data_IF_626110821024
#
_entry.id   IF_626110821024
#
_cell.length_a   1.000
_cell.length_b   1.000
_cell.length_c   1.000
_cell.angle_alpha   90.00
_cell.angle_beta   90.00
_cell.angle_gamma   90.00
#
_symmetry.space_group_name_H-M   'P 1'
#
loop_
_entity.id
_entity.type
_entity.pdbx_description
1 polymer ?
#
# COMPACT_ATOMS: atom_id res chain seq x y z
N UNK A 1 -1.31 24.21 -10.02
CA UNK A 1 -2.52 22.89 -10.80
C UNK A 1 -3.66 22.66 -9.97
N UNK A 2 -4.40 22.34 -10.25
CA UNK A 2 -5.68 21.62 -9.82
C UNK A 2 -6.11 20.39 -9.56
N UNK A 3 -5.86 19.56 -8.65
CA UNK A 3 -5.82 18.02 -8.71
C UNK A 3 -7.05 17.85 -7.84
N UNK A 4 -7.92 16.76 -8.78
CA UNK A 4 -8.71 15.95 -8.02
C UNK A 4 -8.58 13.98 -8.25
N UNK A 5 -9.40 13.80 -6.81
CA UNK A 5 -9.26 12.51 -6.91
C UNK A 5 -10.59 11.89 -6.78
N UNK A 6 -11.09 10.95 -7.62
CA UNK A 6 -12.21 10.45 -7.68
C UNK A 6 -12.57 8.57 -7.39
N UNK A 7 -13.18 8.75 -6.35
CA UNK A 7 -12.82 7.15 -5.93
C UNK A 7 -14.59 6.66 -5.66
N UNK A 8 -15.04 5.47 -4.97
CA UNK A 8 -16.21 5.24 -4.36
C UNK A 8 -16.24 5.69 -2.97
N UNK A 9 -15.49 6.58 -2.35
CA UNK A 9 -15.49 7.12 -0.90
C UNK A 9 -16.43 8.53 -1.00
N UNK A 10 -17.53 8.15 0.09
CA UNK A 10 -18.54 8.75 0.17
C UNK A 10 -17.94 11.13 0.63
N UNK A 11 -16.68 11.01 1.16
CA UNK A 11 -16.12 11.76 1.66
C UNK A 11 -15.96 12.79 0.13
N UNK A 12 -15.80 14.37 0.76
CA UNK A 12 -15.56 15.08 -0.36
C UNK A 12 -14.97 16.14 0.47
N UNK A 13 -14.26 16.62 -0.44
CA UNK A 13 -13.32 18.03 -0.33
C UNK A 13 -11.91 17.91 -0.01
N UNK A 14 -10.81 18.24 0.51
CA UNK A 14 -9.70 18.27 1.15
C UNK A 14 -9.43 17.29 2.31
N UNK A 15 -8.49 16.75 2.30
CA UNK A 15 -7.68 16.13 3.67
C UNK A 15 -6.92 16.82 4.19
N UNK A 16 -6.91 17.11 5.45
CA UNK A 16 -6.14 17.73 6.41
C UNK A 16 -4.84 16.58 6.73
N UNK A 17 -3.77 17.17 6.93
CA UNK A 17 -2.88 16.73 7.37
C UNK A 17 -2.93 15.95 8.93
N UNK A 18 -3.52 16.55 9.71
CA UNK A 18 -3.93 15.89 10.97
C UNK A 18 -4.83 14.87 11.13
N UNK A 19 -5.55 14.21 9.83
CA UNK A 19 -6.57 13.06 9.69
C UNK A 19 -5.90 12.27 10.51
N UNK A 20 -6.71 11.11 11.20
CA UNK A 20 -6.17 10.17 11.82
C UNK A 20 -6.35 9.02 11.05
N UNK A 21 -6.50 8.43 10.08
CA UNK A 21 -6.55 7.61 9.16
C UNK A 21 -6.27 8.11 7.73
N UNK A 22 -4.80 8.24 7.94
CA UNK A 22 -3.74 8.94 6.99
C UNK A 22 -3.52 7.61 6.18
N UNK A 23 -3.86 6.86 5.56
CA UNK A 23 -3.77 5.74 4.56
C UNK A 23 -3.03 5.94 3.18
N UNK A 24 -2.54 5.51 2.69
CA UNK A 24 -1.44 5.77 1.44
C UNK A 24 -2.32 6.71 0.35
N UNK A 25 -4.00 6.26 0.36
CA UNK A 25 -4.28 6.81 -0.44
C UNK A 25 -4.75 8.07 -0.46
N UNK A 26 -5.21 8.64 0.92
CA UNK A 26 -5.43 9.97 1.76
C UNK A 26 -3.82 10.36 1.88
N UNK A 27 -2.27 10.29 1.81
CA UNK A 27 -1.63 10.53 1.96
C UNK A 27 -1.42 11.13 0.49
N UNK A 28 -1.64 10.62 -0.57
CA UNK A 28 -1.36 11.06 -1.73
C UNK A 28 -2.16 12.55 -2.22
N UNK A 29 -3.48 12.46 -1.52
CA UNK A 29 -4.54 13.83 -1.66
C UNK A 29 -3.61 14.87 -0.86
N UNK A 30 -3.19 14.00 0.28
CA UNK A 30 -2.53 15.51 0.63
C UNK A 30 -1.04 15.96 0.09
N UNK A 31 -0.28 15.09 -0.17
CA UNK A 31 0.83 15.74 -0.80
C UNK A 31 0.55 16.35 -2.00
N UNK A 32 -0.27 15.96 -2.84
CA UNK A 32 -0.64 16.51 -3.77
C UNK A 32 -1.64 17.49 -3.72
N UNK A 33 -2.32 18.60 -2.71
CA UNK A 33 -2.83 19.37 -2.63
C UNK A 33 -3.87 19.42 -2.88
N UNK A 34 -4.25 17.90 -2.80
CA UNK A 34 -6.12 17.68 -4.01
C UNK A 34 -7.24 17.47 -3.37
N UNK A 35 -8.29 17.59 -4.35
CA UNK A 35 -9.60 17.51 -3.76
C UNK A 35 -10.15 15.92 -3.96
N UNK A 36 -10.76 15.52 -3.03
CA UNK A 36 -11.17 14.39 -3.35
C UNK A 36 -13.16 14.41 -3.37
N UNK A 37 -13.67 13.38 -4.20
CA UNK A 37 -15.09 13.53 -4.67
C UNK A 37 -15.14 12.21 -4.95
N UNK A 38 -16.59 12.03 -4.53
CA UNK A 38 -17.18 10.66 -5.29
C UNK A 38 -17.84 10.11 -6.56
N UNK A 39 -17.08 9.46 -7.08
CA UNK A 39 -17.63 9.15 -8.41
C UNK A 39 -18.53 9.16 -9.08
N UNK A 40 -19.50 8.86 -8.28
CA UNK A 40 -21.11 9.07 -8.71
C UNK A 40 -21.58 10.66 -8.37
N UNK A 41 -21.13 11.68 -7.73
CA UNK A 41 -21.40 12.83 -7.84
C UNK A 41 -20.18 13.67 -8.72
N UNK A 42 -19.73 13.34 -9.80
CA UNK A 42 -18.68 13.48 -10.90
C UNK A 42 -20.07 14.30 -11.60
N UNK A 43 -20.98 14.13 -12.46
CA UNK A 43 -22.14 15.08 -12.32
C UNK A 43 -22.71 16.52 -12.30
N UNK A 44 -22.82 16.48 -11.07
CA UNK A 44 -22.40 17.93 -9.97
C UNK A 44 -21.62 19.02 -9.84
N UNK A 45 -20.48 18.57 -10.36
CA UNK A 45 -18.81 19.58 -10.92
C UNK A 45 -19.28 20.75 -12.01
N UNK A 46 -18.67 21.52 -11.87
CA UNK A 46 -18.39 22.59 -13.38
C UNK A 46 -17.70 21.79 -14.02
N UNK A 47 -17.70 22.51 -15.19
CA UNK A 47 -17.30 22.01 -16.27
C UNK A 47 -15.67 22.39 -16.28
N UNK A 48 -14.62 21.89 -16.77
CA UNK A 48 -13.15 22.56 -16.42
C UNK A 48 -12.54 22.91 -15.29
N UNK A 49 -12.95 22.30 -14.19
CA UNK A 49 -12.86 22.40 -12.87
C UNK A 49 -11.44 22.08 -12.51
N UNK A 50 -10.52 21.23 -12.60
CA UNK A 50 -9.74 20.92 -12.53
C UNK A 50 -8.74 20.38 -13.81
N UNK A 51 -7.37 20.20 -13.65
CA UNK A 51 -6.15 20.35 -14.48
C UNK A 51 -6.21 18.81 -14.45
N UNK A 52 -6.11 18.05 -13.53
CA UNK A 52 -6.17 16.46 -13.74
C UNK A 52 -6.66 16.45 -12.87
N UNK A 53 -7.87 14.97 -13.26
CA UNK A 53 -8.81 14.29 -12.47
C UNK A 53 -7.93 12.68 -12.62
N UNK A 54 -7.62 12.28 -11.67
CA UNK A 54 -7.36 11.03 -11.43
C UNK A 54 -8.54 9.67 -10.68
N UNK A 55 -8.69 8.54 -11.09
CA UNK A 55 -9.54 7.88 -11.07
C UNK A 55 -9.00 6.35 -10.37
N UNK A 56 -9.87 6.46 -8.59
CA UNK A 56 -9.37 4.75 -8.53
C UNK A 56 -10.71 3.94 -8.37
N UNK A 57 -10.54 3.04 -9.20
CA UNK A 57 -11.99 2.38 -9.92
C UNK A 57 -11.73 1.35 -8.82
N UNK A 58 -12.47 1.06 -8.09
CA UNK A 58 -12.92 0.00 -6.92
C UNK A 58 -12.92 -1.33 -7.02
N UNK A 59 -12.57 -2.05 -6.36
CA UNK A 59 -12.58 -3.88 -6.53
C UNK A 59 -13.85 -3.98 -6.60
N UNK A 60 -14.55 -3.09 -5.31
CA UNK A 60 -16.42 -3.81 -4.96
C UNK A 60 -17.02 -2.72 -5.96
N UNK A 61 -18.69 -3.12 -5.99
CA UNK A 61 -19.28 -2.03 -6.48
C UNK A 61 -19.22 -1.91 -7.95
N UNK A 62 -18.10 -2.45 -8.90
CA UNK A 62 -18.39 -2.43 -10.26
C UNK A 62 -18.85 -2.59 -11.19
N UNK A 63 -19.98 -3.56 -10.82
CA UNK A 63 -21.20 -3.40 -11.49
C UNK A 63 -22.05 -2.13 -11.44
N UNK A 64 -22.38 -1.50 -10.50
CA UNK A 64 -22.78 0.22 -10.48
C UNK A 64 -21.85 0.88 -11.14
N UNK A 65 -20.35 1.16 -11.08
CA UNK A 65 -19.81 1.92 -11.71
C UNK A 65 -19.33 1.78 -13.35
N UNK A 66 -19.77 0.37 -13.53
CA UNK A 66 -19.55 0.50 -15.02
C UNK A 66 -21.22 0.66 -15.71
N UNK A 67 -22.14 1.29 -14.80
CA UNK A 67 -23.16 1.68 -15.60
C UNK A 67 -23.07 3.23 -15.47
N UNK A 68 -22.57 3.42 -14.81
CA UNK A 68 -21.71 5.32 -14.28
C UNK A 68 -21.15 6.11 -16.19
N UNK A 69 -21.83 7.06 -16.69
CA UNK A 69 -21.16 7.12 -17.66
C UNK A 69 -19.67 8.42 -16.87
N UNK A 70 -18.82 7.39 -16.45
CA UNK A 70 -17.94 8.05 -15.84
C UNK A 70 -16.37 8.84 -16.24
N UNK A 71 -16.31 8.27 -18.05
CA UNK A 71 -15.17 8.69 -18.43
C UNK A 71 -15.94 10.42 -19.31
N UNK A 72 -16.58 10.10 -19.40
CA UNK A 72 -17.49 11.38 -20.18
C UNK A 72 -17.57 12.43 -19.25
N UNK A 73 -17.91 12.19 -18.05
CA UNK A 73 -17.94 13.33 -16.36
C UNK A 73 -16.59 13.56 -16.72
N UNK A 74 -15.49 12.61 -16.39
CA UNK A 74 -14.41 13.07 -16.30
C UNK A 74 -13.95 13.55 -17.06
N UNK A 75 -14.08 13.76 -18.54
CA UNK A 75 -13.84 14.75 -19.29
C UNK A 75 -14.11 15.95 -19.56
N UNK A 76 -15.79 15.78 -19.07
CA UNK A 76 -16.21 16.87 -18.86
C UNK A 76 -15.75 18.05 -18.01
N UNK A 77 -15.38 17.36 -16.55
CA UNK A 77 -14.81 18.38 -15.52
C UNK A 77 -13.44 18.45 -15.43
N UNK A 78 -12.37 17.85 -16.01
CA UNK A 78 -11.50 18.09 -16.05
C UNK A 78 -10.56 18.46 -17.65
N UNK A 79 -9.15 18.69 -17.67
CA UNK A 79 -8.41 18.90 -19.11
C UNK A 79 -8.25 17.76 -19.23
N UNK A 80 -7.38 17.23 -18.54
CA UNK A 80 -6.64 15.66 -18.26
C UNK A 80 -7.34 14.96 -17.49
N UNK A 81 -7.28 13.49 -17.92
CA UNK A 81 -7.46 12.17 -17.35
C UNK A 81 -6.91 11.15 -16.93
N UNK A 82 -6.32 10.74 -15.60
CA UNK A 82 -5.83 9.38 -15.41
C UNK A 82 -6.80 8.42 -14.40
N UNK A 83 -5.59 7.22 -14.19
CA UNK A 83 -6.52 6.38 -13.62
C UNK A 83 -4.96 5.87 -12.00
N UNK A 84 -5.39 5.57 -11.23
CA UNK A 84 -4.47 4.82 -10.26
C UNK A 84 -4.92 3.75 -9.77
N UNK A 85 -4.11 2.30 -10.32
CA UNK A 85 -4.20 1.14 -9.61
C UNK A 85 -5.00 0.97 -8.21
N UNK A 86 -5.97 0.61 -7.90
CA UNK A 86 -6.18 0.04 -6.76
C UNK A 86 -5.76 -1.82 -6.39
N UNK A 87 -5.32 -2.16 -5.63
CA UNK A 87 -4.72 -3.59 -5.18
C UNK A 87 -3.78 -4.14 -6.23
N UNK A 88 -4.06 -5.39 -6.77
CA UNK A 88 -3.22 -5.57 -7.81
C UNK A 88 -3.34 -5.85 -9.03
N UNK A 89 -2.61 -5.35 -10.12
CA UNK A 89 -3.26 -5.18 -11.87
C UNK A 89 -3.98 -6.24 -12.29
N UNK A 90 -4.09 -7.25 -12.12
CA UNK A 90 -4.95 -8.70 -12.13
C UNK A 90 -6.16 -8.47 -11.59
N UNK A 91 -6.81 -7.56 -10.66
CA UNK A 91 -7.89 -8.01 -10.40
C UNK A 91 -9.19 -7.87 -10.95
N UNK A 92 -9.19 -7.17 -11.66
CA UNK A 92 -9.98 -6.73 -12.62
C UNK A 92 -10.72 -8.19 -13.73
N UNK A 93 -9.71 -9.35 -13.26
CA UNK A 93 -9.60 -10.56 -14.41
C UNK A 93 -10.49 -10.94 -13.69
N UNK A 94 -10.70 -10.92 -12.28
CA UNK A 94 -12.23 -12.10 -11.55
C UNK A 94 -13.65 -11.53 -12.06
N UNK A 95 -13.60 -10.68 -12.92
CA UNK A 95 -15.23 -10.18 -13.10
C UNK A 95 -15.61 -10.69 -14.58
N UNK A 96 -16.84 -10.83 -14.52
CA UNK A 96 -17.53 -10.84 -15.51
C UNK A 96 -16.40 -10.07 -17.18
N UNK A 97 -16.60 -11.37 -18.19
CA UNK A 97 -16.23 -10.55 -19.17
C UNK A 97 -16.42 -9.27 -19.73
N UNK A 98 -17.80 -8.70 -19.68
CA UNK A 98 -18.36 -7.33 -19.62
C UNK A 98 -17.85 -5.95 -19.09
N UNK A 99 -17.28 -6.55 -17.60
CA UNK A 99 -16.89 -5.51 -16.72
C UNK A 99 -15.42 -5.50 -17.04
N UNK A 100 -14.77 -6.43 -17.62
CA UNK A 100 -13.24 -6.64 -17.69
C UNK A 100 -13.22 -6.05 -19.50
N UNK A 101 -14.14 -5.69 -19.94
CA UNK A 101 -14.07 -5.04 -21.29
C UNK A 101 -13.96 -3.72 -21.28
N UNK A 102 -15.04 -3.42 -20.24
CA UNK A 102 -15.69 -2.06 -19.71
C UNK A 102 -13.72 -1.37 -19.02
N UNK A 103 -13.46 -2.11 -17.94
CA UNK A 103 -12.21 -1.63 -17.64
C UNK A 103 -11.11 -1.51 -18.31
N UNK A 104 -11.00 -2.12 -18.87
CA UNK A 104 -10.09 -1.71 -20.36
C UNK A 104 -10.37 -0.52 -20.88
N UNK A 105 -11.68 -0.12 -21.33
CA UNK A 105 -11.49 0.60 -22.62
C UNK A 105 -11.44 1.92 -21.44
N UNK A 106 -11.56 1.81 -20.44
CA UNK A 106 -11.41 3.28 -19.71
C UNK A 106 -10.20 3.33 -19.35
N UNK A 107 -9.08 2.42 -19.01
CA UNK A 107 -7.72 2.44 -19.17
C UNK A 107 -6.86 3.37 -20.51
N UNK A 108 -7.60 2.82 -21.68
CA UNK A 108 -7.13 3.34 -23.35
C UNK A 108 -7.76 4.59 -23.36
N UNK A 109 -8.79 5.32 -22.79
CA UNK A 109 -8.86 6.82 -22.45
C UNK A 109 -8.53 7.54 -21.78
N UNK A 110 -7.74 6.98 -20.91
CA UNK A 110 -6.76 8.05 -20.01
C UNK A 110 -5.21 8.65 -20.74
N UNK A 111 -5.12 9.84 -20.39
CA UNK A 111 -3.90 10.50 -20.37
C UNK A 111 -3.10 9.74 -20.05
N UNK A 112 -3.05 9.67 -18.35
CA UNK A 112 -1.86 8.82 -18.46
C UNK A 112 -2.60 7.87 -16.96
N UNK A 113 -1.67 6.96 -16.47
CA UNK A 113 -1.95 5.82 -15.49
C UNK A 113 -0.59 6.21 -14.66
N UNK A 114 -1.26 5.28 -13.52
CA UNK A 114 -0.40 5.32 -12.30
C UNK A 114 -0.26 4.27 -11.81
N UNK A 115 0.53 3.38 -11.31
CA UNK A 115 0.54 2.20 -11.00
C UNK A 115 1.64 1.96 -9.05
N UNK A 116 1.45 1.39 -8.39
CA UNK A 116 2.12 0.99 -7.31
C UNK A 116 3.95 0.62 -7.50
N UNK A 117 3.95 -0.22 -8.50
CA UNK A 117 5.16 -1.23 -8.19
C UNK A 117 5.74 -1.01 -9.47
N UNK A 118 6.81 -1.10 -9.52
CA UNK A 118 7.72 -0.69 -11.17
C UNK A 118 7.21 -1.68 -12.37
N UNK A 119 6.68 -3.34 -11.58
CA UNK A 119 6.00 -4.33 -12.19
C UNK A 119 5.02 -3.96 -13.11
N UNK A 120 3.98 -3.27 -12.44
CA UNK A 120 2.54 -2.86 -12.62
C UNK A 120 2.72 -1.88 -13.81
N UNK A 121 3.78 -0.87 -13.87
CA UNK A 121 3.98 -0.21 -14.88
C UNK A 121 4.09 -0.93 -16.07
N UNK A 122 5.28 -1.32 -16.15
CA UNK A 122 4.97 -2.49 -17.35
C UNK A 122 4.38 -3.03 -17.95
N UNK A 123 3.42 -3.60 -16.65
CA UNK A 123 1.88 -4.54 -17.14
C UNK A 123 1.20 -3.50 -17.91
N UNK A 124 0.68 -2.04 -17.28
CA UNK A 124 -0.56 -1.42 -17.64
C UNK A 124 0.43 -0.51 -19.30
N UNK A 125 1.86 -0.53 -19.53
CA UNK A 125 2.19 -0.01 -20.26
C UNK A 125 2.17 -1.09 -21.91
N UNK A 126 2.45 -2.59 -21.66
CA UNK A 126 1.73 -3.43 -22.40
C UNK A 126 0.49 -4.08 -22.18
N UNK A 127 -0.07 -3.45 -21.61
CA UNK A 127 -1.90 -3.75 -21.89
C UNK A 127 -2.15 -2.26 -22.55
N UNK A 128 -2.25 -0.92 -22.51
CA UNK A 128 -3.02 -0.16 -22.90
C UNK A 128 -1.72 0.48 -24.29
N UNK A 129 -0.56 0.20 -24.11
CA UNK A 129 0.57 0.65 -25.16
C UNK A 129 0.41 2.47 -24.71
N UNK A 130 -0.14 2.98 -23.95
CA UNK A 130 -0.43 4.18 -23.62
C UNK A 130 1.64 4.56 -22.62
N UNK A 131 2.12 5.38 -23.39
CA UNK A 131 3.49 5.64 -23.10
C UNK A 131 4.07 6.50 -21.52
N UNK A 132 2.34 6.96 -21.30
CA UNK A 132 2.06 7.96 -19.75
C UNK A 132 1.73 7.30 -18.84
N UNK A 133 2.76 5.87 -18.59
CA UNK A 133 2.54 5.00 -17.72
C UNK A 133 3.27 5.61 -16.55
N UNK A 134 3.19 6.08 -15.25
CA UNK A 134 4.68 6.20 -14.21
C UNK A 134 4.41 5.14 -12.83
N UNK A 135 4.83 5.33 -12.00
CA UNK A 135 4.28 5.28 -11.11
C UNK A 135 4.45 6.07 -10.18
N UNK A 136 3.13 5.68 -8.82
CA UNK A 136 3.01 6.46 -7.88
C UNK A 136 3.00 5.73 -6.59
N UNK A 137 4.06 6.37 -6.21
CA UNK A 137 4.61 5.28 -4.83
C UNK A 137 3.52 5.09 -3.67
N UNK A 138 3.77 4.45 -3.28
CA UNK A 138 2.75 3.90 -1.37
C UNK A 138 3.89 5.76 -0.84
N UNK A 139 3.35 5.97 -0.12
CA UNK A 139 3.39 7.24 0.84
C UNK A 139 2.83 7.38 2.25
N UNK A 140 3.46 8.12 3.19
CA UNK A 140 3.05 8.15 3.92
C UNK A 140 3.26 9.59 5.04
N UNK A 141 2.15 10.48 5.45
CA UNK A 141 2.39 11.47 5.99
C UNK A 141 2.76 11.29 7.39
N UNK A 142 3.95 11.86 8.11
CA UNK A 142 4.31 11.05 9.03
C UNK A 142 4.15 12.09 10.27
N UNK A 143 3.93 13.58 9.81
CA UNK A 143 3.72 14.86 11.27
C UNK A 143 3.69 13.92 12.13
N UNK A 144 2.26 13.45 12.50
CA UNK A 144 1.51 12.86 13.69
C UNK A 144 1.85 11.41 14.22
N UNK A 145 2.79 11.19 13.63
CA UNK A 145 3.19 9.45 14.18
C UNK A 145 4.34 9.63 15.47
N UNK A 146 3.97 9.37 16.47
CA UNK A 146 5.11 8.97 17.76
C UNK A 146 5.25 7.39 17.91
N UNK A 147 6.86 7.86 18.19
CA UNK A 147 7.96 6.28 18.04
C UNK A 147 7.77 6.14 19.99
N UNK A 148 7.16 4.81 19.84
CA UNK A 148 7.40 4.34 21.34
C UNK A 148 8.67 4.08 22.19
N UNK A 149 8.68 4.76 23.35
CA UNK A 149 10.04 4.52 24.15
C UNK A 149 10.33 3.58 24.26
N UNK A 150 9.96 2.40 24.16
CA UNK A 150 10.57 1.03 24.33
C UNK A 150 9.99 0.06 23.11
N UNK A 151 10.98 -1.01 23.44
CA UNK A 151 11.02 -1.99 21.83
C UNK A 151 10.65 -3.16 22.62
N UNK A 152 9.92 -3.78 22.53
CA UNK A 152 9.09 -5.44 22.98
C UNK A 152 10.15 -6.29 21.78
N UNK A 153 10.35 -7.80 22.98
CA UNK A 153 10.98 -8.81 22.31
C UNK A 153 9.62 -9.29 21.41
N UNK A 154 9.31 -8.93 20.69
CA UNK A 154 8.06 -9.00 19.70
C UNK A 154 7.86 -9.05 18.21
N UNK A 155 7.25 -9.80 18.03
CA UNK A 155 6.87 -9.97 16.12
C UNK A 155 5.53 -9.71 16.16
N UNK A 156 5.64 -8.96 14.52
CA UNK A 156 4.37 -8.62 14.38
C UNK A 156 3.91 -9.27 12.89
N UNK A 157 2.67 -9.89 12.98
CA UNK A 157 2.66 -10.87 11.33
C UNK A 157 1.45 -9.58 10.71
N UNK A 158 1.84 -9.48 9.43
CA UNK A 158 1.18 -8.14 8.49
C UNK A 158 -0.15 -9.18 7.95
N UNK A 159 -1.46 -8.01 8.04
CA UNK A 159 -2.15 -8.79 7.11
C UNK A 159 -3.38 -9.71 7.92
N UNK A 160 -4.22 -10.37 7.40
CA UNK A 160 -5.60 -11.28 7.65
C UNK A 160 -4.76 -12.91 7.75
N UNK A 161 -5.68 -13.61 8.24
CA UNK A 161 -4.92 -15.02 7.97
C UNK A 161 -5.83 -15.57 6.39
N UNK A 162 -6.20 -14.95 5.33
CA UNK A 162 -6.76 -14.96 4.62
C UNK A 162 -5.35 -15.17 3.09
N UNK A 163 -5.73 -16.31 2.21
CA UNK A 163 -4.60 -16.11 1.20
C UNK A 163 -4.42 -15.00 0.69
N UNK A 164 -4.91 -14.14 0.24
CA UNK A 164 -4.88 -13.03 -0.20
C UNK A 164 -3.74 -11.90 0.05
N UNK A 165 -3.39 -11.83 1.63
CA UNK A 165 -2.55 -11.14 3.05
C UNK A 165 -1.52 -12.22 3.19
N UNK A 166 -1.51 -13.66 2.94
CA UNK A 166 -0.53 -14.15 3.59
C UNK A 166 -0.35 -14.43 5.16
N UNK A 167 -1.35 -14.07 5.85
CA UNK A 167 -1.52 -14.18 7.06
C UNK A 167 -1.06 -15.83 7.47
N UNK A 168 -1.34 -16.82 6.92
CA UNK A 168 -1.07 -18.03 7.40
C UNK A 168 0.40 -18.42 7.25
N UNK A 169 0.88 -18.63 6.25
CA UNK A 169 2.48 -17.88 6.06
C UNK A 169 3.57 -17.40 7.41
N UNK A 170 2.54 -15.98 7.41
CA UNK A 170 3.58 -15.42 8.38
C UNK A 170 3.60 -15.60 9.47
N UNK A 171 2.24 -15.85 10.24
CA UNK A 171 2.07 -16.59 11.32
C UNK A 171 2.89 -18.23 11.49
N UNK A 172 3.14 -19.09 10.88
CA UNK A 172 3.81 -19.81 10.57
C UNK A 172 5.54 -19.06 10.51
N UNK A 173 6.10 -18.46 10.12
CA UNK A 173 7.22 -18.00 10.22
C UNK A 173 7.66 -17.27 11.64
N UNK A 174 6.12 -15.99 11.70
CA UNK A 174 6.64 -15.42 13.23
C UNK A 174 6.98 -16.55 14.27
N UNK A 175 6.81 -17.44 14.65
CA UNK A 175 6.45 -18.77 15.55
C UNK A 175 8.46 -19.12 15.48
N UNK A 176 8.96 -19.47 14.46
CA UNK A 176 10.53 -19.14 14.24
C UNK A 176 11.19 -18.20 14.98
N UNK A 177 10.83 -17.27 14.99
CA UNK A 177 11.41 -16.01 16.00
C UNK A 177 11.61 -16.45 17.84
N UNK A 178 10.32 -17.01 17.96
CA UNK A 178 10.58 -17.63 19.64
C UNK A 178 11.17 -18.94 19.49
N UNK A 179 11.23 -19.82 18.53
CA UNK A 179 12.43 -21.17 18.49
C UNK A 179 13.90 -20.80 18.65
N UNK A 180 14.35 -19.46 17.87
CA UNK A 180 15.29 -18.99 18.13
C UNK A 180 15.73 -18.07 19.02
N UNK A 181 15.27 -17.39 19.84
CA UNK A 181 15.65 -17.02 20.79
C UNK A 181 15.96 -17.23 22.08
N UNK A 182 16.31 -16.76 23.26
CA UNK A 182 16.39 -16.73 24.55
C UNK A 182 15.57 -16.65 25.38
N UNK A 183 15.04 -15.36 25.00
CA UNK A 183 14.20 -15.06 25.85
C UNK A 183 12.67 -15.50 24.37
N UNK A 184 11.29 -15.10 25.92
CA UNK A 184 10.48 -15.42 25.12
C UNK A 184 10.16 -14.37 24.06
N UNK A 185 9.54 -14.57 22.62
CA UNK A 185 8.84 -13.52 21.66
C UNK A 185 7.57 -13.41 21.73
N UNK A 186 6.96 -12.82 22.00
CA UNK A 186 5.48 -12.45 21.77
C UNK A 186 5.19 -12.25 20.13
N UNK A 187 3.84 -13.02 20.17
CA UNK A 187 3.06 -12.85 18.92
C UNK A 187 2.32 -11.91 18.49
N UNK A 188 2.38 -11.03 18.05
CA UNK A 188 0.65 -9.88 17.49
C UNK A 188 0.70 -10.17 16.21
N UNK A 189 -0.87 -9.35 15.95
CA UNK A 189 -1.36 -9.76 15.03
C UNK A 189 -2.30 -8.51 14.90
N UNK A 190 -2.61 -7.71 14.11
CA UNK A 190 -3.14 -6.42 13.49
C UNK A 190 -4.90 -6.93 13.54
N UNK A 191 -6.10 -5.91 14.07
CA UNK A 191 -7.04 -6.01 13.93
C UNK A 191 -7.23 -5.61 12.62
N UNK A 192 -7.94 -5.91 11.29
CA UNK A 192 -7.72 -5.03 10.08
C UNK A 192 -9.27 -4.86 9.95
N UNK A 193 -10.34 -4.99 11.31
CA UNK A 193 -11.54 -4.85 10.98
C UNK A 193 -12.18 -5.79 10.50
N UNK A 194 -11.92 -6.88 10.03
CA UNK A 194 -12.47 -8.02 9.40
C UNK A 194 -11.58 -9.50 10.00
N UNK A 195 -12.28 -9.47 10.86
CA UNK A 195 -12.22 -11.14 11.47
C UNK A 195 -12.09 -11.94 11.00
N UNK A 196 -11.81 -13.05 10.01
CA UNK A 196 -12.09 -13.91 9.73
C UNK A 196 -12.36 -15.08 11.49
N UNK A 197 -13.73 -15.58 10.85
CA UNK A 197 -14.33 -16.64 12.00
C UNK A 197 -12.76 -17.57 12.28
N UNK A 198 -12.69 -17.49 13.62
CA UNK A 198 -11.68 -18.48 13.67
C UNK A 198 -9.93 -17.90 13.97
N UNK A 199 -9.93 -16.73 13.35
CA UNK A 199 -8.63 -16.54 13.86
C UNK A 199 -7.92 -15.92 15.20
N UNK A 200 -9.09 -15.59 16.11
CA UNK A 200 -9.42 -15.46 17.53
C UNK A 200 -8.65 -17.47 17.95
N UNK A 201 -8.56 -18.54 17.88
CA UNK A 201 -8.32 -19.61 18.10
C UNK A 201 -7.21 -20.28 17.62
N UNK A 202 -6.39 -18.54 17.45
CA UNK A 202 -4.52 -19.15 16.97
C UNK A 202 -3.89 -19.12 18.36
N UNK A 203 -3.54 -20.26 18.81
CA UNK A 203 -2.63 -20.32 19.76
C UNK A 203 -1.60 -19.29 19.89
N UNK A 204 -0.76 -18.86 20.90
CA UNK A 204 0.14 -17.82 21.45
C UNK A 204 -0.26 -16.34 20.47
N UNK A 205 -0.93 -15.94 19.97
CA UNK A 205 -1.07 -14.72 18.98
C UNK A 205 -2.05 -13.74 19.92
N UNK A 206 -1.35 -12.25 20.36
CA UNK A 206 -2.02 -11.51 20.47
C UNK A 206 -2.87 -10.70 19.62
N UNK A 207 -3.97 -10.49 19.69
CA UNK A 207 -5.19 -10.09 18.76
C UNK A 207 -4.88 -8.66 18.89
N UNK A 208 -4.38 -7.50 18.77
CA UNK A 208 -4.85 -5.86 18.83
C UNK A 208 -6.01 -5.22 18.29
N UNK A 209 -6.13 -4.38 19.05
CA UNK A 209 -7.79 -3.75 18.94
C UNK A 209 -7.09 -3.03 17.26
N UNK A 210 -8.82 -2.83 16.49
CA UNK A 210 -8.74 -2.04 15.71
C UNK A 210 -8.26 -0.65 16.02
N UNK A 211 -7.18 0.00 15.26
CA UNK A 211 -6.20 1.13 15.27
C UNK A 211 -7.00 2.02 14.10
N UNK A 212 -6.52 3.04 14.19
CA UNK A 212 -6.78 4.22 13.18
C UNK A 212 -5.39 3.93 12.69
N UNK A 213 -4.73 4.40 11.50
CA UNK A 213 -3.63 4.37 10.77
C UNK A 213 -2.62 5.43 11.40
N UNK A 214 -2.67 6.43 12.09
CA UNK A 214 -2.04 7.29 12.98
C UNK A 214 -1.69 6.53 14.07
N UNK A 215 -2.63 5.74 14.79
CA UNK A 215 -2.24 4.89 16.03
C UNK A 215 -2.04 3.53 15.61
N UNK A 216 -2.19 2.87 14.40
CA UNK A 216 -1.65 2.04 14.13
C UNK A 216 -0.07 2.09 13.61
N UNK A 217 0.62 2.77 13.03
CA UNK A 217 1.61 2.89 12.50
C UNK A 217 2.38 3.11 13.80
N UNK A 218 2.32 4.12 14.56
CA UNK A 218 2.81 4.86 16.08
C UNK A 218 2.51 3.12 16.87
N UNK A 219 2.03 2.49 16.88
CA UNK A 219 2.14 1.25 17.72
C UNK A 219 2.87 0.76 17.41
N UNK A 220 3.12 0.45 15.96
CA UNK A 220 3.71 -0.38 15.40
C UNK A 220 5.38 -0.30 15.82
N UNK A 221 5.93 0.61 15.87
CA UNK A 221 6.94 1.55 16.59
C UNK A 221 8.09 0.63 17.78
N UNK A 222 6.93 0.08 18.69
CA UNK A 222 7.45 -1.04 19.49
C UNK A 222 8.06 -2.47 19.23
N UNK A 223 7.58 -2.76 18.00
CA UNK A 223 7.61 -4.26 17.47
C UNK A 223 9.31 -4.05 17.63
N UNK A 224 10.03 -5.48 17.38
CA UNK A 224 11.18 -5.88 16.94
C UNK A 224 11.59 -6.39 15.73
N UNK A 225 10.07 -7.16 15.26
CA UNK A 225 10.56 -8.33 14.19
C UNK A 225 9.07 -7.79 12.92
N UNK A 226 8.93 -7.83 12.14
CA UNK A 226 7.92 -7.64 11.31
C UNK A 226 7.66 -9.33 9.92
N UNK A 227 6.99 -9.94 9.96
CA UNK A 227 6.55 -11.10 9.03
C UNK A 227 5.15 -10.26 7.78
N UNK A 228 5.56 -10.15 6.63
CA UNK A 228 4.12 -10.20 5.53
C UNK A 228 4.62 -11.05 4.90
N UNK A 229 4.37 -12.10 4.53
CA UNK A 229 4.44 -13.05 3.25
C UNK A 229 2.98 -13.16 2.65
N UNK A 230 3.05 -12.03 1.99
CA UNK A 230 1.72 -11.49 1.49
C UNK A 230 2.30 -11.81 -0.37
N UNK A 231 1.50 -12.90 -0.78
CA UNK A 231 1.73 -13.29 -2.19
C UNK A 231 0.74 -12.04 -3.18
N UNK A 232 0.25 -10.97 -2.58
CA UNK A 232 -0.67 -9.92 -3.73
C UNK A 232 -0.01 -8.76 -3.91
N UNK A 233 0.84 -8.19 -4.92
CA UNK A 233 1.47 -7.66 -5.36
C UNK A 233 0.20 -5.74 -5.18
N UNK A 234 0.50 -5.25 -4.27
CA UNK A 234 -0.20 -3.85 -4.32
C UNK A 234 0.45 -2.65 -3.65
N UNK A 235 -0.37 -1.78 -2.94
CA UNK A 235 0.72 -0.87 -2.37
C UNK A 235 1.52 -1.01 -1.60
N UNK A 236 1.48 -2.38 -0.58
CA UNK A 236 2.65 -3.22 0.26
C UNK A 236 3.08 -2.20 1.77
N UNK A 237 2.03 -0.97 2.08
CA UNK A 237 1.88 -0.26 2.76
C UNK A 237 2.55 -0.62 4.39
N UNK A 238 2.23 -2.19 4.71
CA UNK A 238 2.98 -3.11 5.89
C UNK A 238 4.56 -2.61 6.07
N UNK A 239 4.88 -2.96 4.49
CA UNK A 239 6.74 -2.76 4.28
C UNK A 239 7.41 -1.49 4.67
N UNK A 240 6.79 -0.82 4.04
CA UNK A 240 6.90 0.51 3.87
C UNK A 240 6.99 1.34 5.65
N UNK A 241 5.70 1.48 6.39
CA UNK A 241 5.16 1.69 7.78
C UNK A 241 6.38 0.92 8.41
N UNK A 242 7.00 -0.48 8.05
CA UNK A 242 8.00 -0.92 8.56
C UNK A 242 9.34 -0.63 8.80
N UNK A 243 9.31 -0.10 7.64
CA UNK A 243 10.90 0.32 6.93
C UNK A 243 11.22 1.54 7.97
N UNK A 244 9.97 2.64 7.83
CA UNK A 244 9.95 4.03 8.66
C UNK A 244 10.70 3.74 9.96
N UNK A 245 10.23 2.70 11.03
CA UNK A 245 10.40 2.16 12.06
C UNK A 245 11.79 1.54 12.11
N UNK A 246 12.52 0.90 11.25
CA UNK A 246 13.51 0.58 11.31
C UNK A 246 13.11 -0.96 11.86
N UNK A 247 12.40 -1.59 11.24
CA UNK A 247 11.87 -2.79 11.83
C UNK A 247 12.53 -3.66 10.16
N UNK A 248 12.84 -4.25 10.39
CA UNK A 248 13.02 -5.56 9.51
C UNK A 248 11.88 -6.92 9.46
N UNK A 249 11.39 -6.39 7.93
CA UNK A 249 10.21 -7.15 7.59
C UNK A 249 10.49 -8.31 6.58
N UNK A 250 10.08 -9.71 7.01
CA UNK A 250 10.52 -10.61 5.99
C UNK A 250 8.63 -10.13 5.54
N UNK A 251 9.47 -10.64 3.92
CA UNK A 251 8.02 -11.00 2.79
C UNK A 251 8.50 -11.62 1.78
N UNK A 252 7.20 -11.39 1.22
CA UNK A 252 7.16 -12.44 -0.62
C UNK A 252 8.21 -11.18 -1.79
N UNK A 253 8.77 -11.47 -2.60
CA UNK A 253 9.58 -10.24 -3.23
C UNK A 253 8.12 -10.00 -4.30
N UNK A 254 8.32 -9.12 -5.07
CA UNK A 254 6.99 -8.62 -6.17
C UNK A 254 6.59 -7.52 -5.84
N UNK A 255 6.20 -6.41 -4.57
CA UNK A 255 6.45 -5.45 -4.34
C UNK A 255 7.70 -4.35 -3.78
N UNK A 256 8.05 -3.04 -4.40
CA UNK A 256 9.01 -2.38 -4.72
C UNK A 256 9.29 -1.72 -3.44
N UNK A 257 8.51 -1.77 -2.04
CA UNK A 257 8.51 -1.68 -0.72
C UNK A 257 9.18 -2.30 -0.16
N UNK A 258 8.94 -4.01 -0.61
CA UNK A 258 9.63 -5.34 0.03
C UNK A 258 10.82 -5.06 -0.40
N UNK A 259 11.23 -5.53 -1.79
CA UNK A 259 12.61 -5.55 -2.54
C UNK A 259 12.84 -4.06 -2.09
N UNK A 260 12.95 -3.31 -2.59
CA UNK A 260 13.68 -1.73 -2.42
C UNK A 260 14.38 -1.42 -0.15
N UNK A 261 13.15 -1.31 0.79
CA UNK A 261 13.44 -1.10 1.66
C UNK A 261 13.70 -2.47 2.28
N UNK A 262 13.46 -3.90 1.99
CA UNK A 262 13.82 -4.92 2.95
C UNK A 262 14.68 -6.47 2.14
N UNK A 263 15.85 -5.94 1.09
CA UNK A 263 16.14 -7.08 0.22
C UNK A 263 16.77 -8.22 0.77
N UNK A 264 17.21 -8.00 2.30
CA UNK A 264 18.10 -8.49 3.13
C UNK A 264 17.15 -9.62 3.94
N UNK A 265 15.64 -9.37 3.71
CA UNK A 265 14.82 -10.20 3.96
C UNK A 265 13.27 -10.97 3.73
N UNK A 266 14.11 -10.44 2.04
CA UNK A 266 12.96 -10.44 0.62
C UNK A 266 13.28 -12.33 0.74
N UNK A 267 11.88 -12.85 0.62
CA UNK A 267 12.54 -13.82 0.14
C UNK A 267 11.37 -14.59 -1.27
N UNK A 268 11.54 -15.56 -2.08
CA UNK A 268 10.43 -15.99 -3.10
C UNK A 268 9.29 -16.51 -2.68
N UNK A 269 8.40 -16.09 -3.34
CA UNK A 269 7.41 -17.03 -3.12
C UNK A 269 7.04 -18.35 -2.81
N UNK A 270 6.54 -18.43 -1.58
CA UNK A 270 6.33 -20.01 -1.14
C UNK A 270 8.05 -20.26 -0.58
N UNK A 271 8.84 -19.66 -0.89
CA UNK A 271 10.33 -20.08 -0.14
C UNK A 271 10.09 -19.95 1.62
N UNK A 272 9.27 -21.10 2.31
CA UNK A 272 9.38 -20.86 4.03
C UNK A 272 10.78 -21.48 4.05
N UNK A 273 11.27 -22.29 3.75
CA UNK A 273 12.89 -22.67 4.38
C UNK A 273 13.44 -21.37 4.53
N UNK A 274 13.93 -20.58 3.43
CA UNK A 274 14.81 -19.23 3.08
C UNK A 274 14.04 -18.07 4.23
N UNK A 275 12.71 -18.02 4.56
CA UNK A 275 12.13 -17.16 5.76
C UNK A 275 12.56 -17.56 7.06
N UNK A 276 12.76 -18.83 6.92
CA UNK A 276 13.21 -19.46 8.61
C UNK A 276 14.08 -19.36 8.41
N UNK A 277 15.37 -19.16 7.80
CA UNK A 277 16.98 -19.09 7.98
C UNK A 277 17.06 -18.03 8.22
N UNK A 278 16.49 -16.49 7.64
CA UNK A 278 15.99 -15.32 7.82
C UNK A 278 15.56 -15.25 9.44
N UNK A 279 14.63 -15.35 10.22
CA UNK A 279 13.97 -15.60 11.01
C UNK A 279 15.11 -15.64 11.86
N UNK A 280 15.73 -16.83 11.83
CA UNK A 280 16.85 -17.35 12.62
C UNK A 280 17.68 -16.39 12.54
N UNK A 281 18.56 -15.68 11.47
CA UNK A 281 19.38 -14.95 11.97
C UNK A 281 19.14 -13.50 11.89
N UNK A 282 18.19 -13.11 12.34
CA UNK A 282 17.79 -11.87 12.66
C UNK A 282 17.09 -12.14 14.03
N UNK A 283 17.13 -13.50 14.43
CA UNK A 283 17.07 -13.20 16.27
C UNK A 283 18.77 -13.78 16.81
N UNK A 284 19.33 -14.36 16.41
CA UNK A 284 20.82 -15.14 16.41
C UNK A 284 21.84 -14.66 16.45
N UNK A 285 22.21 -13.09 15.35
CA UNK A 285 23.26 -12.24 15.00
C UNK A 285 22.62 -10.89 15.11
N UNK A 286 22.77 -10.15 16.60
CA UNK A 286 22.66 -8.93 16.42
C UNK A 286 23.15 -7.37 15.23
N UNK A 287 24.05 -8.26 14.93
CA UNK A 287 24.96 -7.02 13.76
C UNK A 287 23.85 -7.41 12.55
N UNK A 288 23.52 -8.59 12.10
CA UNK A 288 22.82 -8.70 10.71
C UNK A 288 21.48 -8.12 10.89
N UNK A 289 20.69 -7.85 12.48
CA UNK A 289 19.58 -7.27 12.79
C UNK A 289 19.90 -5.80 12.05
N UNK A 290 20.83 -4.98 13.13
CA UNK A 290 21.12 -3.86 13.03
C UNK A 290 21.45 -3.58 11.80
N UNK A 291 22.21 -4.34 10.83
CA UNK A 291 22.15 -3.86 9.27
C UNK A 291 21.21 -4.22 8.77
N UNK A 292 20.21 -5.01 8.88
CA UNK A 292 18.56 -4.52 8.51
C UNK A 292 17.95 -3.52 8.92
N UNK A 293 17.91 -3.55 9.75
CA UNK A 293 17.13 -2.53 10.59
C UNK A 293 18.03 -0.68 9.71
N UNK A 294 18.91 -0.74 10.07
CA UNK A 294 19.56 0.54 9.16
C UNK A 294 19.45 0.68 7.87
N UNK A 295 19.55 -0.63 6.77
CA UNK A 295 18.99 -0.05 5.98
C UNK A 295 17.39 0.32 5.13
N UNK A 296 16.95 -0.90 5.71
CA UNK A 296 15.39 -0.29 5.86
C UNK A 296 14.86 0.99 6.03
N UNK A 297 15.26 1.79 7.32
CA UNK A 297 15.30 3.09 7.71
C UNK A 297 15.72 4.55 6.73
N UNK A 298 17.28 4.06 6.58
CA UNK A 298 18.22 4.91 5.13
C UNK A 298 17.06 5.17 3.76
N UNK A 299 16.87 3.73 3.50
CA UNK A 299 16.08 3.78 2.08
C UNK A 299 14.97 4.13 1.89
N UNK A 300 14.26 4.05 3.24
CA UNK A 300 12.88 4.67 3.26
C UNK A 300 13.06 6.13 3.34
N UNK A 301 13.64 6.52 3.85
CA UNK A 301 13.94 8.27 3.30
C UNK A 301 14.56 8.62 2.09
N UNK A 302 15.59 7.88 1.81
CA UNK A 302 16.09 8.07 0.57
C UNK A 302 15.55 8.03 -0.94
N UNK A 303 14.27 6.74 -0.60
CA UNK A 303 13.01 6.58 -1.68
C UNK A 303 12.01 6.71 -1.78
N UNK A 304 11.43 6.57 -0.78
CA UNK A 304 9.81 6.89 -0.22
C UNK A 304 9.63 7.79 0.67
N UNK A 305 10.59 8.84 1.67
CA UNK A 305 9.89 9.51 2.15
C UNK A 305 8.70 10.70 1.45
N UNK A 306 7.93 11.32 1.64
CA UNK A 306 7.34 12.40 1.58
C UNK A 306 8.40 13.48 0.18
N UNK A 307 9.16 14.06 0.80
CA UNK A 307 10.20 15.46 -0.16
C UNK A 307 10.30 14.15 -1.13
N UNK A 308 11.16 13.21 -1.20
CA UNK A 308 11.02 12.10 -2.84
C UNK A 308 9.70 11.77 -3.44
N UNK A 309 8.79 11.59 -2.92
CA UNK A 309 7.58 11.53 -3.50
C UNK A 309 7.11 12.52 -4.39
N UNK A 310 7.19 13.97 -3.86
CA UNK A 310 6.66 15.13 -3.98
C UNK A 310 7.74 15.81 -5.02
N UNK A 311 9.08 15.62 -5.53
CA UNK A 311 9.81 15.75 -6.20
C UNK A 311 9.37 15.28 -7.31
N UNK A 312 9.36 13.29 -7.53
CA UNK A 312 9.16 12.60 -8.31
C UNK A 312 7.85 13.04 -9.29
N UNK A 313 6.82 13.19 -8.19
CA UNK A 313 5.26 13.50 -8.60
C UNK A 313 5.37 14.92 -9.60
N UNK A 314 6.03 15.65 -8.82
CA UNK A 314 6.38 17.42 -9.70
C UNK A 314 6.98 17.02 -11.12
N UNK A 315 7.82 16.14 -11.19
CA UNK A 315 8.55 16.04 -13.01
C UNK A 315 7.60 15.94 -13.84
N UNK A 316 6.97 14.21 -13.16
CA UNK A 316 6.11 13.22 -13.83
C UNK A 316 4.85 14.33 -14.35
N UNK A 317 4.24 15.08 -13.15
CA UNK A 317 2.50 15.83 -13.77
C UNK A 317 2.95 17.05 -13.96
N UNK A 318 4.16 17.47 -14.47
CA UNK A 318 4.94 18.65 -15.04
C UNK A 318 4.72 17.77 -16.98
N UNK A 319 5.67 16.84 -17.12
CA UNK A 319 5.58 15.93 -18.37
C UNK A 319 3.87 15.75 -18.87
N UNK A 320 2.82 15.51 -17.78
CA UNK A 320 1.59 14.53 -18.34
C UNK A 320 0.67 16.29 -18.66
N UNK A 321 1.05 17.23 -18.15
CA UNK A 321 0.63 18.63 -18.82
C UNK A 321 0.87 19.62 -19.53
N UNK A 322 2.08 19.31 -19.87
CA UNK A 322 3.00 19.83 -21.44
C UNK A 322 2.38 19.45 -22.44
#
# INVERSE_FOLDING_TARGET
MKIAFFTESEFEGKISRDFDNMRTEYAWYVALDSTHHPIVKLHTLKKNMYDLGIVIIPKMNIETISQYPMIEEMKRVCKKIGFMQEGPHWYFQDYPMEQQIWFYNCLMEMDVIFAHNEADVNYFRGLTENQNVHQMKSLMITDYLKESKEKTNSVVIGGNMVRWYGGFDSYIIAQEFGRWDKESVEMYAPSMGRKIQLEDHLENVNHLPYMNWVDWVSNLSKFRYAVHLMPTHAAGTFALNCAYWGIPCIGYRGLDTQEKLHPHTTVDFGDLEHARGIAKLLTRQLKWYEKCSKWCKKNYEEKFSEKVFNENMKEILEGVMG
#
